data_IF_208309785713
#
_entry.id   IF_208309785713
#
_cell.length_a   1.000
_cell.length_b   1.000
_cell.length_c   1.000
_cell.angle_alpha   90.00
_cell.angle_beta   90.00
_cell.angle_gamma   90.00
#
_symmetry.space_group_name_H-M   'P 1'
#
loop_
_entity.id
_entity.type
_entity.pdbx_description
1 polymer ?
#
# COMPACT_ATOMS: atom_id res chain seq x y z
N UNK A 1 -63.98 -14.58 -15.02
CA UNK A 1 -64.14 -13.27 -14.23
C UNK A 1 -63.08 -13.14 -12.81
N UNK A 2 -61.63 -13.38 -12.89
CA UNK A 2 -60.93 -13.37 -11.82
C UNK A 2 -61.31 -13.08 -10.28
N UNK A 3 -60.82 -14.30 -9.73
CA UNK A 3 -60.98 -13.84 -8.14
C UNK A 3 -60.45 -12.57 -8.02
N UNK A 4 -61.22 -12.12 -6.58
CA UNK A 4 -61.00 -10.36 -6.34
C UNK A 4 -59.10 -10.78 -5.44
N UNK A 5 -59.09 -12.31 -5.18
CA UNK A 5 -58.18 -12.88 -4.13
C UNK A 5 -56.53 -12.47 -5.47
N UNK A 6 -57.09 -13.13 -6.16
CA UNK A 6 -55.59 -13.29 -7.61
C UNK A 6 -55.14 -11.58 -8.20
N UNK A 7 -56.64 -10.77 -8.25
CA UNK A 7 -56.35 -9.27 -8.73
C UNK A 7 -55.24 -8.73 -7.54
N UNK A 8 -55.57 -8.89 -6.15
CA UNK A 8 -54.87 -8.63 -4.85
C UNK A 8 -53.98 -8.70 -5.09
N UNK A 9 -53.45 -10.46 -5.26
CA UNK A 9 -52.10 -10.94 -5.57
C UNK A 9 -51.53 -10.29 -6.65
N UNK A 10 -51.59 -9.99 -7.61
CA UNK A 10 -51.26 -9.78 -9.32
C UNK A 10 -50.27 -8.56 -8.51
N UNK A 11 -51.34 -7.72 -7.60
CA UNK A 11 -50.93 -6.07 -7.34
C UNK A 11 -49.65 -6.28 -6.16
N UNK A 12 -49.80 -6.66 -5.32
CA UNK A 12 -48.64 -7.13 -4.27
C UNK A 12 -47.58 -7.92 -5.00
N UNK A 13 -47.77 -8.62 -6.30
CA UNK A 13 -46.12 -9.20 -6.89
C UNK A 13 -45.73 -7.53 -7.75
N UNK A 14 -46.72 -6.84 -8.58
CA UNK A 14 -46.15 -5.71 -9.30
C UNK A 14 -45.13 -5.19 -8.02
N UNK A 15 -46.07 -4.85 -6.89
CA UNK A 15 -45.27 -4.07 -5.80
C UNK A 15 -43.73 -4.18 -5.39
N UNK A 16 -44.03 -5.69 -5.49
CA UNK A 16 -42.55 -6.11 -5.24
C UNK A 16 -41.73 -6.33 -5.97
N UNK A 17 -42.15 -6.03 -7.35
CA UNK A 17 -41.29 -6.23 -8.27
C UNK A 17 -40.31 -4.28 -8.96
N UNK A 18 -41.80 -3.70 -8.32
CA UNK A 18 -40.81 -2.22 -8.31
C UNK A 18 -39.97 -2.17 -7.32
N UNK A 19 -40.28 -2.71 -5.99
CA UNK A 19 -39.43 -2.49 -4.75
C UNK A 19 -37.92 -3.37 -5.03
N UNK A 20 -37.72 -4.88 -5.61
CA UNK A 20 -37.03 -4.88 -5.85
C UNK A 20 -36.13 -4.13 -7.47
N UNK A 21 -36.65 -3.68 -8.32
CA UNK A 21 -36.21 -2.87 -8.98
C UNK A 21 -35.44 -1.66 -8.54
N UNK A 22 -35.66 -1.33 -7.42
CA UNK A 22 -35.55 0.11 -6.59
C UNK A 22 -34.48 -0.26 -5.60
N UNK A 23 -34.27 -1.50 -4.93
CA UNK A 23 -33.49 -2.08 -3.70
C UNK A 23 -32.23 -2.12 -5.02
N UNK A 24 -32.15 -3.09 -6.30
CA UNK A 24 -31.22 -2.98 -7.22
C UNK A 24 -30.39 -1.34 -7.61
N UNK A 25 -31.33 -0.42 -8.32
CA UNK A 25 -30.76 0.41 -8.74
C UNK A 25 -30.19 1.16 -7.04
N UNK A 26 -30.82 1.40 -6.19
CA UNK A 26 -30.16 1.12 -4.88
C UNK A 26 -28.41 0.58 -4.59
N UNK A 27 -28.25 -0.31 -4.71
CA UNK A 27 -27.02 -1.27 -4.79
C UNK A 27 -25.81 -0.57 -5.46
N UNK A 28 -26.65 -0.52 -6.83
CA UNK A 28 -25.61 -0.09 -7.88
C UNK A 28 -25.09 1.22 -7.69
N UNK A 29 -25.98 1.55 -6.75
CA UNK A 29 -25.32 3.15 -6.35
C UNK A 29 -24.71 3.40 -5.21
N UNK A 30 -24.28 2.11 -4.16
CA UNK A 30 -23.50 1.97 -3.41
C UNK A 30 -24.00 2.38 -1.92
N UNK A 31 -25.67 2.17 -2.37
CA UNK A 31 -25.98 2.88 -0.60
C UNK A 31 -27.10 1.21 -0.28
N UNK A 32 -26.76 0.63 0.90
CA UNK A 32 -27.10 -0.45 1.57
C UNK A 32 -28.31 -0.08 2.22
N UNK A 33 -29.87 -0.48 1.45
CA UNK A 33 -31.02 0.22 1.81
C UNK A 33 -31.35 -0.98 3.27
N UNK A 34 -31.06 -1.01 4.49
CA UNK A 34 -31.50 -2.10 5.13
C UNK A 34 -32.73 -2.56 5.76
N UNK A 35 -33.31 -1.68 5.46
CA UNK A 35 -34.82 -1.45 6.13
C UNK A 35 -35.29 -1.72 4.89
N UNK A 36 -35.36 -1.58 3.24
CA UNK A 36 -35.70 -1.80 2.38
C UNK A 36 -35.70 -3.68 2.04
N UNK A 37 -34.39 -4.12 2.22
CA UNK A 37 -33.87 -5.56 2.58
C UNK A 37 -34.86 -6.31 3.26
N UNK A 38 -35.21 -6.26 4.02
CA UNK A 38 -35.49 -6.80 5.36
C UNK A 38 -37.32 -6.70 4.51
N UNK A 39 -37.74 -5.65 4.17
CA UNK A 39 -39.23 -5.66 3.87
C UNK A 39 -39.08 -6.29 2.44
N UNK A 40 -38.53 -6.78 1.11
CA UNK A 40 -38.39 -7.22 0.03
C UNK A 40 -38.38 -8.95 0.87
N UNK A 41 -37.79 -9.30 2.06
CA UNK A 41 -37.43 -10.47 2.58
C UNK A 41 -38.75 -10.87 2.86
N UNK A 42 -39.56 -10.16 3.82
CA UNK A 42 -40.75 -10.66 3.83
C UNK A 42 -41.87 -10.91 3.54
N UNK A 43 -41.73 -9.72 2.28
CA UNK A 43 -42.57 -9.82 1.00
C UNK A 43 -42.82 -11.00 0.06
N UNK A 44 -41.30 -11.16 -0.37
CA UNK A 44 -41.24 -12.55 -0.70
C UNK A 44 -41.37 -13.55 -0.23
N UNK A 45 -41.07 -13.62 0.74
CA UNK A 45 -41.78 -14.74 1.31
C UNK A 45 -43.17 -15.43 1.51
N UNK A 46 -43.76 -14.23 2.22
CA UNK A 46 -45.55 -14.16 2.06
C UNK A 46 -46.08 -15.02 0.72
N UNK A 47 -45.27 -14.31 -0.38
CA UNK A 47 -45.50 -14.26 -2.23
C UNK A 47 -45.34 -15.77 -2.32
N UNK A 48 -44.02 -16.02 -1.68
CA UNK A 48 -43.95 -17.94 -1.93
C UNK A 48 -45.18 -18.26 -1.39
N UNK A 49 -45.48 -18.44 -0.14
CA UNK A 49 -46.43 -18.91 0.91
C UNK A 49 -47.43 -18.95 -0.21
N UNK A 50 -48.03 -17.60 -0.54
CA UNK A 50 -49.63 -17.92 -1.15
C UNK A 50 -49.29 -18.59 -2.67
N UNK A 51 -48.04 -18.49 -3.59
CA UNK A 51 -48.23 -19.09 -4.79
C UNK A 51 -48.53 -20.57 -4.66
N UNK A 52 -47.75 -21.12 -3.54
CA UNK A 52 -47.70 -22.38 -3.14
C UNK A 52 -48.95 -22.92 -2.54
N UNK A 53 -49.35 -22.42 -1.75
CA UNK A 53 -51.01 -22.34 -1.60
C UNK A 53 -52.49 -22.66 -2.75
N UNK A 54 -51.72 -21.23 -3.32
CA UNK A 54 -52.69 -21.29 -4.84
C UNK A 54 -52.39 -22.30 -5.68
N UNK A 55 -51.24 -23.11 -6.05
CA UNK A 55 -50.94 -23.81 -7.13
C UNK A 55 -51.18 -25.16 -6.53
N UNK A 56 -51.08 -25.62 -5.44
CA UNK A 56 -52.07 -26.91 -4.40
C UNK A 56 -53.45 -26.80 -4.53
N UNK A 57 -54.07 -25.55 -4.82
CA UNK A 57 -55.09 -25.65 -5.15
C UNK A 57 -55.89 -26.24 -6.26
N UNK A 58 -55.34 -25.27 -7.01
CA UNK A 58 -55.22 -25.49 -8.59
C UNK A 58 -54.88 -27.14 -9.13
N UNK A 59 -53.83 -28.16 -8.32
CA UNK A 59 -53.59 -29.25 -8.39
C UNK A 59 -54.99 -29.92 -8.28
N UNK A 60 -55.95 -29.65 -7.08
CA UNK A 60 -56.92 -30.50 -7.01
C UNK A 60 -58.25 -30.36 -7.66
N UNK A 61 -57.84 -29.46 -8.53
CA UNK A 61 -59.36 -29.34 -9.18
C UNK A 61 -59.51 -29.33 -10.56
N UNK A 62 -60.73 -30.02 -10.90
CA UNK A 62 -60.57 -31.31 -12.17
C UNK A 62 -60.51 -30.46 -13.11
N UNK A 63 -60.21 -30.87 -14.29
CA UNK A 63 -60.02 -30.52 -15.64
C UNK A 63 -60.57 -29.50 -16.20
N UNK A 64 -61.97 -29.38 -15.93
CA UNK A 64 -63.26 -28.82 -16.47
C UNK A 64 -63.76 -27.16 -16.53
N UNK A 65 -63.23 -26.30 -17.88
CA UNK A 65 -63.12 -25.02 -17.64
C UNK A 65 -61.75 -24.09 -16.83
N UNK A 66 -60.87 -24.32 -17.04
CA UNK A 66 -59.68 -23.20 -17.17
C UNK A 66 -59.81 -22.70 -18.53
N UNK A 67 -59.89 -21.17 -18.63
CA UNK A 67 -60.39 -20.17 -19.54
C UNK A 67 -58.75 -19.42 -19.69
N UNK A 68 -58.02 -19.76 -21.00
CA UNK A 68 -56.89 -19.06 -21.28
C UNK A 68 -56.29 -17.93 -20.85
N UNK A 69 -56.97 -17.26 -20.59
CA UNK A 69 -56.80 -16.25 -19.56
C UNK A 69 -55.92 -16.31 -18.36
N UNK A 70 -56.35 -17.19 -17.49
CA UNK A 70 -56.32 -17.32 -16.16
C UNK A 70 -54.88 -17.89 -16.09
N UNK A 71 -54.71 -18.82 -17.06
CA UNK A 71 -53.42 -19.50 -17.14
C UNK A 71 -52.51 -18.20 -17.84
N UNK A 72 -52.69 -17.63 -18.70
CA UNK A 72 -51.70 -16.50 -18.50
C UNK A 72 -50.87 -15.40 -18.09
N UNK A 73 -52.81 -15.23 -16.81
CA UNK A 73 -52.05 -14.19 -15.96
C UNK A 73 -51.47 -15.08 -14.48
N UNK A 74 -51.52 -16.24 -14.73
CA UNK A 74 -50.67 -17.05 -13.15
C UNK A 74 -49.31 -17.59 -14.05
N UNK A 75 -49.37 -17.25 -15.23
CA UNK A 75 -47.81 -17.08 -15.79
C UNK A 75 -46.93 -16.36 -15.67
N UNK A 76 -47.76 -14.90 -16.30
CA UNK A 76 -47.06 -13.93 -15.81
C UNK A 76 -46.58 -13.58 -14.34
N UNK A 77 -47.77 -13.87 -13.31
CA UNK A 77 -47.14 -13.81 -11.93
C UNK A 77 -45.92 -14.81 -11.79
N UNK A 78 -46.15 -15.70 -12.06
CA UNK A 78 -45.33 -17.01 -11.40
C UNK A 78 -43.53 -16.00 -12.29
N UNK A 79 -43.84 -15.47 -13.05
CA UNK A 79 -42.55 -15.01 -13.97
C UNK A 79 -41.98 -13.67 -13.40
N UNK A 80 -42.98 -12.80 -12.39
CA UNK A 80 -42.60 -11.77 -11.91
C UNK A 80 -42.07 -11.88 -10.52
N UNK A 81 -42.67 -13.28 -9.92
CA UNK A 81 -42.34 -13.77 -9.42
C UNK A 81 -40.32 -13.98 -8.97
N UNK A 82 -40.48 -14.76 -10.13
CA UNK A 82 -39.17 -15.73 -10.24
C UNK A 82 -38.14 -14.34 -10.51
N UNK A 83 -38.53 -13.54 -11.51
CA UNK A 83 -37.79 -12.47 -11.26
C UNK A 83 -37.08 -11.45 -10.81
N UNK A 84 -37.94 -11.38 -9.19
CA UNK A 84 -38.24 -10.74 -8.39
C UNK A 84 -36.92 -11.32 -7.48
N UNK A 85 -36.97 -12.52 -7.36
CA UNK A 85 -36.26 -13.38 -6.32
C UNK A 85 -34.69 -13.17 -7.27
N UNK A 86 -34.92 -13.82 -8.44
CA UNK A 86 -33.58 -13.65 -9.26
C UNK A 86 -32.74 -12.44 -8.93
N UNK A 87 -33.69 -11.16 -9.13
CA UNK A 87 -32.59 -9.91 -9.30
C UNK A 87 -32.68 -9.78 -7.74
N UNK A 88 -33.31 -10.00 -6.95
CA UNK A 88 -32.97 -9.77 -5.71
C UNK A 88 -31.78 -10.47 -4.93
N UNK A 89 -31.51 -11.92 -4.88
CA UNK A 89 -30.52 -12.93 -4.95
C UNK A 89 -29.25 -12.22 -5.34
N UNK A 90 -29.34 -11.69 -6.99
CA UNK A 90 -28.04 -11.05 -7.66
C UNK A 90 -27.51 -9.66 -6.90
N UNK A 91 -28.67 -8.97 -6.03
CA UNK A 91 -28.80 -7.51 -5.38
C UNK A 91 -27.82 -8.03 -4.30
N UNK A 92 -27.79 -8.50 -3.48
CA UNK A 92 -27.38 -9.31 -2.46
C UNK A 92 -26.07 -9.57 -2.56
N UNK A 93 -25.70 -10.65 -3.44
CA UNK A 93 -24.47 -10.82 -3.99
C UNK A 93 -23.43 -10.21 -4.70
N UNK A 94 -23.64 -9.22 -5.18
CA UNK A 94 -22.72 -8.49 -6.58
C UNK A 94 -23.14 -7.11 -5.22
N UNK A 95 -22.72 -7.36 -3.69
CA UNK A 95 -22.12 -6.22 -3.22
C UNK A 95 -20.29 -5.94 -3.62
N UNK A 96 -20.24 -5.35 -4.28
CA UNK A 96 -19.10 -4.75 -4.53
C UNK A 96 -17.99 -5.44 -3.88
N UNK A 97 -17.05 -6.54 -3.79
CA UNK A 97 -16.11 -7.18 -3.28
C UNK A 97 -15.02 -6.32 -2.35
N UNK A 98 -14.89 -4.84 -3.06
CA UNK A 98 -13.79 -4.25 -2.37
C UNK A 98 -13.76 -2.84 -1.73
N UNK A 99 -15.00 -2.92 -0.79
CA UNK A 99 -15.40 -2.39 0.56
C UNK A 99 -14.95 -3.02 1.33
N UNK A 100 -13.55 -2.59 2.13
CA UNK A 100 -13.47 -2.42 3.27
C UNK A 100 -13.83 -1.85 4.32
N UNK A 101 -14.98 -2.33 5.11
CA UNK A 101 -16.18 -1.49 5.85
C UNK A 101 -14.58 -1.74 7.43
N UNK A 102 -14.21 -0.46 7.62
CA UNK A 102 -13.58 0.25 8.87
C UNK A 102 -14.51 0.27 9.45
N UNK A 103 -14.61 -0.01 10.82
CA UNK A 103 -14.87 0.31 12.36
C UNK A 103 -14.54 1.77 12.20
N UNK A 104 -15.83 2.38 12.40
CA UNK A 104 -15.39 3.85 12.96
C UNK A 104 -14.63 4.01 14.31
N UNK A 105 -13.96 4.94 14.46
CA UNK A 105 -13.44 5.35 15.51
C UNK A 105 -14.38 6.10 16.41
N UNK A 106 -14.09 6.07 17.44
CA UNK A 106 -15.02 6.72 18.80
C UNK A 106 -14.71 8.06 18.74
N UNK A 107 -15.50 8.83 19.13
CA UNK A 107 -15.12 10.06 19.13
C UNK A 107 -14.18 11.05 19.91
N UNK A 108 -14.43 10.38 20.92
CA UNK A 108 -13.22 10.68 22.21
C UNK A 108 -11.98 10.44 22.09
N UNK A 109 -11.79 8.95 20.99
CA UNK A 109 -10.56 8.92 20.61
C UNK A 109 -10.44 9.45 19.44
N UNK A 110 -10.68 10.06 18.54
CA UNK A 110 -10.61 10.91 17.41
C UNK A 110 -9.94 12.27 18.32
N UNK A 111 -10.19 12.73 19.00
CA UNK A 111 -9.65 13.84 19.57
C UNK A 111 -8.75 13.66 20.40
N UNK A 112 -7.88 12.79 20.92
CA UNK A 112 -6.80 12.62 21.84
C UNK A 112 -5.94 13.33 21.27
N UNK A 113 -5.51 13.35 19.97
CA UNK A 113 -4.55 13.94 19.20
C UNK A 113 -3.93 15.02 18.98
N UNK A 114 -2.98 15.48 18.48
CA UNK A 114 -2.78 16.96 18.44
C UNK A 114 -2.73 17.73 16.67
N UNK A 115 -2.32 16.71 16.07
CA UNK A 115 -1.92 16.29 14.78
C UNK A 115 -4.14 16.36 13.96
N UNK A 116 -4.41 17.06 13.26
CA UNK A 116 -5.48 17.11 12.13
C UNK A 116 -4.88 16.35 11.03
N UNK A 117 -5.42 15.34 10.99
CA UNK A 117 -5.77 14.27 9.64
C UNK A 117 -6.65 15.16 8.61
N UNK A 118 -7.88 14.82 9.15
CA UNK A 118 -9.17 14.70 8.24
C UNK A 118 -10.27 15.16 8.99
N UNK A 119 -11.41 14.24 8.52
CA UNK A 119 -12.46 13.75 8.96
C UNK A 119 -12.98 12.53 8.94
N UNK A 120 -13.75 11.68 10.06
CA UNK A 120 -14.22 10.36 9.74
C UNK A 120 -15.23 9.80 9.09
N UNK A 121 -14.87 9.24 7.80
CA UNK A 121 -16.37 9.02 6.99
C UNK A 121 -17.26 7.87 7.56
N UNK A 122 -18.36 8.15 7.09
CA UNK A 122 -19.46 7.09 6.86
C UNK A 122 -19.97 6.76 6.07
N UNK A 123 -19.75 6.32 5.67
CA UNK A 123 -20.23 6.27 3.56
C UNK A 123 -19.87 7.53 2.86
N UNK A 124 -20.77 7.85 2.32
CA UNK A 124 -20.89 9.43 1.67
C UNK A 124 -20.85 10.45 3.10
N UNK A 125 -21.18 9.91 4.46
CA UNK A 125 -21.70 11.23 5.27
C UNK A 125 -20.41 11.42 6.45
N UNK A 126 -19.50 13.18 6.40
CA UNK A 126 -18.65 13.38 6.94
C UNK A 126 -19.37 13.23 8.26
N UNK A 127 -18.56 12.52 9.62
CA UNK A 127 -18.55 12.29 11.15
C UNK A 127 -17.75 13.69 11.48
N UNK A 128 -17.09 13.46 12.73
CA UNK A 128 -16.11 14.26 13.82
C UNK A 128 -14.84 14.18 12.65
N UNK A 129 -14.17 15.29 13.34
CA UNK A 129 -12.39 15.66 12.76
C UNK A 129 -11.72 14.40 13.45
N UNK A 130 -10.96 13.80 13.29
CA UNK A 130 -9.90 13.07 13.37
C UNK A 130 -8.60 13.38 13.92
N UNK A 131 -7.85 13.29 14.63
CA UNK A 131 -6.36 13.31 14.84
C UNK A 131 -6.10 12.65 15.42
N UNK A 132 -4.08 12.59 14.99
CA UNK A 132 -3.32 11.50 15.58
C UNK A 132 -2.42 12.00 16.81
N UNK A 133 -2.08 11.60 17.55
CA UNK A 133 -1.21 11.50 18.68
C UNK A 133 0.17 11.00 18.27
N UNK A 134 1.46 11.73 19.00
CA UNK A 134 2.79 11.33 19.02
C UNK A 134 2.61 9.76 19.19
N UNK A 135 1.80 9.09 19.96
CA UNK A 135 1.63 7.81 20.61
C UNK A 135 1.10 7.24 19.38
N UNK A 136 0.34 7.53 18.57
CA UNK A 136 -0.26 6.85 17.55
C UNK A 136 0.72 6.70 16.21
N UNK A 137 1.99 7.66 15.95
CA UNK A 137 2.97 7.87 14.80
C UNK A 137 3.81 5.95 15.66
N UNK A 138 4.43 6.68 16.83
CA UNK A 138 5.19 5.77 17.22
C UNK A 138 4.29 4.02 16.59
N UNK A 139 3.55 3.92 16.34
CA UNK A 139 3.24 2.54 15.61
C UNK A 139 3.51 2.18 13.92
N UNK A 140 4.04 3.09 13.67
CA UNK A 140 3.72 3.90 12.05
C UNK A 140 2.57 4.03 11.42
N UNK A 141 2.71 4.66 10.03
CA UNK A 141 1.66 5.25 9.57
C UNK A 141 1.37 4.39 7.94
N UNK A 142 0.82 3.46 7.39
CA UNK A 142 0.38 3.14 6.45
C UNK A 142 -0.06 4.19 5.31
N UNK A 143 0.30 4.91 4.43
CA UNK A 143 -0.66 5.60 3.61
C UNK A 143 -0.96 4.68 1.94
N UNK A 144 -2.17 4.64 1.51
CA UNK A 144 -2.30 3.56 0.19
C UNK A 144 -2.74 4.52 -0.37
N UNK A 145 -3.41 3.93 -1.93
CA UNK A 145 -4.17 4.71 -2.62
C UNK A 145 -3.90 4.81 -4.02
N UNK A 146 -4.67 4.87 -5.19
CA UNK A 146 -4.13 4.85 -6.54
C UNK A 146 -3.18 6.19 -7.06
N UNK A 147 -2.89 6.31 -7.90
CA UNK A 147 -2.13 7.60 -8.56
C UNK A 147 -3.39 8.57 -8.62
N UNK A 148 -3.10 9.84 -8.67
CA UNK A 148 -3.89 10.95 -8.42
C UNK A 148 -5.11 11.22 -7.18
N UNK A 149 -5.10 9.82 -6.47
CA UNK A 149 -6.18 10.19 -5.15
C UNK A 149 -5.72 11.34 -4.01
N UNK A 150 -4.19 11.62 -3.99
CA UNK A 150 -3.97 13.07 -3.01
C UNK A 150 -3.01 12.48 -2.08
N UNK A 151 -1.99 11.34 -1.87
CA UNK A 151 -1.46 11.20 -1.54
C UNK A 151 -0.17 11.55 -0.62
N UNK A 152 0.19 12.19 -1.69
CA UNK A 152 1.58 13.54 -1.83
C UNK A 152 0.96 14.92 -1.15
N UNK A 153 -0.30 15.36 -1.84
CA UNK A 153 -0.83 16.43 -0.80
C UNK A 153 -1.27 15.81 0.81
N UNK A 154 -1.76 14.67 1.01
CA UNK A 154 -1.90 14.56 2.41
C UNK A 154 -0.46 14.42 3.46
N UNK A 155 0.60 13.60 2.38
CA UNK A 155 1.70 13.91 3.11
C UNK A 155 2.57 15.20 3.31
N UNK A 156 2.00 16.40 2.32
CA UNK A 156 2.73 17.31 2.78
C UNK A 156 1.65 18.04 3.62
N UNK A 157 0.50 18.32 3.53
CA UNK A 157 0.14 18.91 4.61
C UNK A 157 -0.09 18.33 6.06
N UNK A 158 0.43 16.92 6.25
CA UNK A 158 0.55 15.95 7.48
C UNK A 158 1.99 16.31 7.84
N UNK A 159 2.86 16.73 7.48
CA UNK A 159 4.53 17.28 7.52
C UNK A 159 4.15 18.86 8.02
N UNK A 160 3.61 19.41 7.38
CA UNK A 160 3.32 21.01 7.47
C UNK A 160 2.32 21.14 8.75
N UNK A 161 1.25 20.12 9.04
CA UNK A 161 0.54 20.62 10.45
C UNK A 161 1.40 19.90 11.86
N UNK A 162 2.70 19.10 11.42
CA UNK A 162 3.49 18.32 12.15
C UNK A 162 4.55 19.29 12.86
N UNK A 163 4.78 19.65 11.93
CA UNK A 163 6.30 20.78 12.09
C UNK A 163 5.63 22.25 12.80
N UNK A 164 4.76 22.39 12.43
CA UNK A 164 3.83 23.38 13.23
C UNK A 164 3.33 23.17 14.73
N UNK A 165 3.52 22.07 15.01
CA UNK A 165 3.38 21.81 16.18
C UNK A 165 4.24 20.94 17.05
N UNK A 166 5.32 20.64 16.68
CA UNK A 166 6.06 19.46 17.11
C UNK A 166 7.84 19.84 16.57
N UNK A 167 8.56 20.60 17.35
CA UNK A 167 10.00 20.89 17.17
C UNK A 167 10.90 19.34 16.91
N UNK A 168 10.55 18.23 16.28
CA UNK A 168 11.07 17.19 16.31
C UNK A 168 11.15 16.85 14.80
N UNK A 169 12.59 16.59 14.55
CA UNK A 169 13.27 16.67 13.04
C UNK A 169 12.66 15.60 12.14
N UNK A 170 12.25 15.67 11.15
CA UNK A 170 12.23 14.38 9.62
C UNK A 170 13.16 14.03 9.10
N UNK A 171 13.06 12.89 8.67
CA UNK A 171 13.57 12.45 7.28
C UNK A 171 12.41 12.31 6.28
N UNK A 172 12.39 13.00 5.03
CA UNK A 172 11.39 12.17 4.15
C UNK A 172 12.33 12.36 2.98
N UNK A 173 11.99 10.52 2.20
CA UNK A 173 12.55 9.93 1.17
C UNK A 173 11.45 10.32 0.20
N UNK A 174 12.26 10.93 -1.47
CA UNK A 174 11.57 10.78 -2.53
C UNK A 174 11.92 10.50 -3.74
N UNK A 175 11.35 10.15 -4.49
CA UNK A 175 11.46 9.82 -6.05
C UNK A 175 11.64 10.71 -7.17
N UNK A 176 10.17 11.63 -7.13
CA UNK A 176 9.72 12.27 -8.07
C UNK A 176 10.11 13.89 -7.95
N UNK A 177 10.80 14.55 -6.90
CA UNK A 177 10.59 15.90 -6.56
C UNK A 177 9.41 16.30 -6.13
N UNK A 178 8.41 15.62 -5.91
CA UNK A 178 7.41 16.36 -5.62
C UNK A 178 7.40 16.95 -4.34
N UNK A 179 8.10 17.52 -3.35
CA UNK A 179 8.28 17.82 -1.89
C UNK A 179 9.13 18.90 -1.99
N UNK A 180 9.76 19.58 -2.89
CA UNK A 180 10.37 20.72 -3.12
C UNK A 180 9.95 21.58 -2.56
N UNK A 181 8.87 21.95 -3.07
CA UNK A 181 7.82 22.75 -2.12
C UNK A 181 7.57 23.28 -0.74
N UNK A 182 8.41 22.03 0.13
CA UNK A 182 8.29 22.50 1.51
C UNK A 182 9.26 22.97 2.06
N UNK A 183 10.40 22.79 0.90
CA UNK A 183 11.22 24.16 1.43
C UNK A 183 10.50 25.43 1.79
N UNK A 184 9.92 26.14 1.15
CA UNK A 184 9.05 27.31 1.23
C UNK A 184 7.88 27.47 2.39
N UNK A 185 7.61 26.38 3.34
CA UNK A 185 6.89 26.48 3.63
C UNK A 185 7.49 25.65 5.90
N UNK A 186 8.49 24.88 5.60
CA UNK A 186 9.23 24.68 6.77
C UNK A 186 10.43 25.23 6.89
N UNK A 187 10.80 25.80 7.81
CA UNK A 187 12.18 26.75 7.87
C UNK A 187 13.29 25.72 8.10
N UNK A 188 14.45 25.92 7.70
CA UNK A 188 15.72 25.00 8.18
C UNK A 188 15.43 23.59 6.99
N UNK A 189 14.02 23.17 6.56
CA UNK A 189 14.17 21.75 5.56
C UNK A 189 15.53 21.79 4.75
N UNK A 190 16.53 21.35 4.95
CA UNK A 190 17.26 20.53 3.89
C UNK A 190 17.53 19.90 3.05
N UNK A 191 17.40 20.23 1.91
CA UNK A 191 17.50 19.47 0.63
C UNK A 191 18.91 18.71 0.31
N UNK A 192 18.59 17.27 0.35
CA UNK A 192 19.55 16.39 -0.11
C UNK A 192 19.32 15.79 -1.20
N UNK A 193 20.63 15.76 -2.22
CA UNK A 193 20.41 14.77 -3.44
C UNK A 193 21.87 14.07 -3.28
N UNK A 194 21.96 12.86 -2.92
CA UNK A 194 23.15 12.04 -3.36
C UNK A 194 24.07 12.03 -4.20
N UNK A 195 24.83 11.96 -3.80
CA UNK A 195 25.53 12.28 -5.34
C UNK A 195 26.04 13.21 -6.11
N UNK A 196 25.29 14.52 -5.24
CA UNK A 196 25.35 15.55 -6.15
C UNK A 196 25.59 16.66 -4.74
N UNK A 197 25.22 16.81 -4.17
CA UNK A 197 25.45 17.80 -2.64
C UNK A 197 25.40 16.93 -1.17
N UNK A 198 25.38 15.77 -1.33
CA UNK A 198 25.57 14.91 -0.33
C UNK A 198 26.20 13.61 -0.52
N UNK A 199 27.35 12.98 0.24
CA UNK A 199 28.29 11.93 -0.03
C UNK A 199 28.54 11.43 1.59
N UNK A 200 28.69 9.88 1.22
CA UNK A 200 29.44 9.55 2.74
C UNK A 200 30.80 8.66 1.94
N UNK A 201 31.79 8.95 2.46
CA UNK A 201 32.70 7.71 1.91
C UNK A 201 32.92 6.38 2.85
N UNK A 202 32.09 5.81 2.03
CA UNK A 202 31.74 3.81 2.89
C UNK A 202 33.23 3.59 3.45
N UNK A 203 34.32 3.89 3.01
CA UNK A 203 35.84 3.05 3.70
C UNK A 203 36.08 4.18 4.77
N UNK A 204 35.48 5.02 5.20
CA UNK A 204 35.96 5.70 6.85
C UNK A 204 34.69 4.92 7.17
N UNK A 205 35.47 4.47 8.46
CA UNK A 205 35.14 3.63 9.64
C UNK A 205 35.26 4.91 10.60
N UNK A 206 34.85 6.11 10.44
CA UNK A 206 34.84 6.71 11.80
C UNK A 206 34.98 6.23 13.07
N UNK A 207 34.53 6.16 13.91
CA UNK A 207 34.69 5.90 15.36
C UNK A 207 34.94 3.95 15.32
N UNK A 208 34.45 3.42 14.60
CA UNK A 208 34.57 2.04 14.42
C UNK A 208 36.14 1.85 14.37
N UNK A 209 35.65 0.40 14.99
CA UNK A 209 37.38 -0.61 14.07
C UNK A 209 37.32 -0.58 12.49
N UNK A 210 38.23 -1.11 11.84
CA UNK A 210 38.46 -0.87 10.77
C UNK A 210 37.76 -2.36 10.50
N UNK A 211 37.85 -3.60 11.14
CA UNK A 211 37.49 -5.02 10.69
C UNK A 211 35.75 -4.90 11.23
N UNK A 212 35.15 -4.19 12.09
CA UNK A 212 33.50 -4.15 12.31
C UNK A 212 33.23 -3.39 11.11
N UNK A 213 33.82 -2.16 10.77
CA UNK A 213 33.28 -1.49 9.74
C UNK A 213 33.37 -2.25 8.08
N UNK A 214 34.26 -3.20 7.88
CA UNK A 214 34.92 -3.44 7.00
C UNK A 214 33.04 -4.77 6.54
N UNK A 215 33.03 -5.59 7.85
CA UNK A 215 32.32 -6.73 7.75
C UNK A 215 30.40 -5.52 7.69
N UNK A 216 30.48 -4.38 8.17
CA UNK A 216 29.16 -3.53 8.12
C UNK A 216 28.70 -3.15 6.50
N UNK A 217 30.78 -2.67 5.77
CA UNK A 217 30.56 -2.31 4.69
C UNK A 217 30.01 -3.80 3.37
N UNK A 218 30.15 -4.83 3.88
CA UNK A 218 30.01 -6.39 3.76
C UNK A 218 28.14 -6.67 3.35
N UNK A 219 27.70 -6.58 4.63
CA UNK A 219 26.17 -6.37 4.94
C UNK A 219 25.33 -5.62 3.98
N UNK A 220 26.03 -4.65 4.06
CA UNK A 220 25.32 -3.14 3.15
C UNK A 220 25.49 -4.01 1.47
N UNK A 221 26.84 -3.67 1.25
CA UNK A 221 26.84 -4.36 -0.77
C UNK A 221 25.46 -6.09 -0.90
N UNK A 222 25.88 -6.68 0.64
CA UNK A 222 25.17 -8.01 0.10
C UNK A 222 23.44 -7.81 0.62
N UNK A 223 22.79 -6.51 1.16
CA UNK A 223 21.76 -6.40 1.21
C UNK A 223 20.89 -5.67 -0.01
N UNK A 224 22.05 -4.52 -0.78
CA UNK A 224 21.58 -4.15 -2.11
C UNK A 224 21.61 -5.04 -3.09
N UNK A 225 21.16 -6.15 -3.19
CA UNK A 225 21.12 -7.27 -3.92
C UNK A 225 19.50 -7.34 -4.60
N UNK A 226 18.64 -6.51 -4.45
CA UNK A 226 17.35 -6.38 -4.75
C UNK A 226 17.38 -6.11 -6.88
N UNK A 227 18.33 -6.14 -7.21
CA UNK A 227 17.83 -6.80 -8.80
C UNK A 227 18.76 -7.33 -9.21
N UNK A 228 19.58 -7.98 -8.44
CA UNK A 228 20.18 -9.88 -9.21
C UNK A 228 19.82 -10.56 -8.50
N UNK A 229 18.96 -11.70 -8.10
CA UNK A 229 18.46 -12.44 -7.39
C UNK A 229 19.44 -13.63 -7.19
N UNK A 230 20.70 -13.85 -7.88
CA UNK A 230 21.52 -14.78 -8.44
C UNK A 230 22.58 -14.56 -8.31
N UNK A 231 23.35 -13.26 -7.43
CA UNK A 231 24.89 -12.46 -7.20
C UNK A 231 24.85 -12.80 -5.90
N UNK A 232 24.71 -14.27 -5.52
CA UNK A 232 25.46 -14.93 -3.91
C UNK A 232 26.28 -14.56 -3.97
N UNK A 233 27.29 -13.38 -2.44
CA UNK A 233 28.47 -14.20 -2.24
C UNK A 233 28.66 -15.47 -1.52
N UNK A 234 29.86 -16.54 -2.20
CA UNK A 234 30.69 -17.44 -1.67
C UNK A 234 31.17 -17.27 -0.23
N UNK A 235 31.45 -18.01 0.77
CA UNK A 235 32.30 -17.72 1.73
C UNK A 235 33.75 -17.19 1.83
N UNK A 236 34.60 -17.75 0.41
CA UNK A 236 35.33 -17.21 0.15
C UNK A 236 35.67 -15.52 -0.58
N UNK A 237 34.41 -15.56 -0.85
CA UNK A 237 34.24 -14.45 -1.62
C UNK A 237 34.30 -13.26 -1.10
N UNK A 238 33.07 -13.55 0.42
CA UNK A 238 32.58 -12.87 1.49
C UNK A 238 34.42 -12.47 2.42
N UNK A 239 35.03 -13.80 2.49
CA UNK A 239 36.52 -13.17 3.36
C UNK A 239 37.21 -12.51 2.82
N UNK A 240 37.71 -12.94 1.07
CA UNK A 240 38.64 -12.44 0.68
C UNK A 240 38.09 -10.60 0.66
N UNK A 241 36.76 -9.96 0.35
CA UNK A 241 36.15 -8.37 0.39
C UNK A 241 36.24 -8.38 2.04
N UNK A 242 36.17 -8.94 2.99
CA UNK A 242 36.43 -8.17 4.46
C UNK A 242 37.98 -8.17 4.50
N UNK A 243 38.54 -9.03 4.12
CA UNK A 243 39.83 -8.93 4.40
C UNK A 243 40.65 -7.63 3.88
N UNK A 244 39.99 -7.54 2.30
CA UNK A 244 40.67 -6.24 1.49
C UNK A 244 40.32 -4.90 2.20
N UNK A 245 38.76 -4.85 2.81
CA UNK A 245 37.95 -4.19 2.98
C UNK A 245 38.61 -3.54 4.23
N UNK A 246 38.88 -4.25 5.14
CA UNK A 246 39.76 -3.96 6.72
C UNK A 246 41.23 -3.00 6.12
N UNK A 247 41.93 -3.56 5.21
CA UNK A 247 43.08 -2.77 4.84
C UNK A 247 42.55 -1.22 3.97
N UNK A 248 41.48 -1.10 3.76
CA UNK A 248 40.61 0.00 2.57
C UNK A 248 40.76 0.79 3.88
N UNK A 249 39.90 0.51 5.25
CA UNK A 249 39.49 1.14 5.82
C UNK A 249 40.61 1.84 7.05
N UNK A 250 41.58 0.58 7.04
CA UNK A 250 42.82 0.81 8.21
C UNK A 250 43.86 2.19 7.82
N UNK A 251 43.89 1.93 5.99
CA UNK A 251 44.67 3.54 5.65
C UNK A 251 43.68 4.51 5.07
N UNK A 252 43.56 5.74 6.25
CA UNK A 252 43.45 6.64 5.06
C UNK A 252 43.48 7.16 3.89
N UNK A 253 44.67 7.05 3.35
CA UNK A 253 45.40 7.35 1.89
C UNK A 253 44.55 6.11 1.24
N UNK A 254 43.97 5.67 1.76
CA UNK A 254 43.41 4.46 0.54
C UNK A 254 41.91 4.34 1.07
N UNK A 255 41.31 4.61 1.89
CA UNK A 255 40.19 5.15 2.32
C UNK A 255 38.97 5.57 0.74
N UNK A 256 38.92 4.63 -0.76
CA UNK A 256 38.72 4.94 -1.80
C UNK A 256 38.44 3.93 -2.78
N UNK A 257 37.32 4.30 -3.97
CA UNK A 257 37.44 3.02 -4.84
C UNK A 257 38.95 2.71 -5.64
N UNK A 258 39.45 3.78 -5.32
CA UNK A 258 40.90 3.93 -6.06
C UNK A 258 41.96 2.98 -4.95
N UNK A 259 41.80 3.23 -3.93
CA UNK A 259 42.72 2.80 -2.89
C UNK A 259 41.83 0.95 -2.92
N UNK A 260 40.72 0.58 -2.71
CA UNK A 260 39.98 -0.54 -3.20
C UNK A 260 40.60 -1.35 -4.18
N UNK A 261 40.62 -1.02 -5.01
CA UNK A 261 41.54 -1.44 -6.50
C UNK A 261 42.68 -1.94 -6.13
N UNK A 262 43.89 -1.17 -5.67
CA UNK A 262 45.18 -1.47 -5.45
C UNK A 262 45.21 -2.14 -4.44
N UNK A 263 44.23 -2.22 -3.29
CA UNK A 263 44.71 -3.65 -2.66
C UNK A 263 43.93 -4.54 -3.38
N UNK A 264 43.20 -4.99 -4.06
CA UNK A 264 42.83 -6.30 -4.93
C UNK A 264 44.04 -6.61 -5.59
N UNK A 265 44.82 -5.52 -6.03
CA UNK A 265 45.69 -6.48 -6.98
C UNK A 265 46.81 -6.78 -6.09
N UNK A 266 47.30 -5.86 -4.92
CA UNK A 266 48.45 -6.74 -4.23
C UNK A 266 47.80 -8.11 -3.61
N UNK A 267 46.70 -7.86 -3.19
CA UNK A 267 45.94 -9.36 -2.56
C UNK A 267 46.61 -10.26 -3.45
N UNK A 268 45.75 -10.09 -4.89
CA UNK A 268 46.01 -11.35 -5.58
C UNK A 268 47.94 -11.72 -6.02
N UNK A 269 48.69 -10.64 -5.61
CA UNK A 269 50.04 -11.21 -5.80
C UNK A 269 50.40 -12.17 -4.45
N UNK A 270 49.77 -11.34 -3.62
CA UNK A 270 50.64 -11.78 -1.75
C UNK A 270 50.06 -13.37 -1.85
N UNK A 271 48.47 -13.48 -1.80
CA UNK A 271 48.06 -14.62 -1.32
C UNK A 271 47.52 -15.67 -2.88
N UNK A 272 48.01 -15.50 -3.91
CA UNK A 272 47.66 -16.37 -4.95
C UNK A 272 48.19 -17.90 -5.04
N UNK A 273 48.94 -18.39 -3.97
CA UNK A 273 49.43 -19.47 -3.84
C UNK A 273 48.53 -19.76 -2.69
N UNK A 274 48.30 -19.27 -1.95
CA UNK A 274 47.20 -19.98 -1.02
C UNK A 274 45.62 -19.80 -0.68
N UNK A 275 45.35 -19.00 -2.04
CA UNK A 275 43.43 -19.31 -2.08
C UNK A 275 43.52 -19.94 -3.45
N UNK A 276 43.05 -20.73 -3.95
CA UNK A 276 42.39 -21.37 -4.71
C UNK A 276 41.82 -20.63 -5.85
N UNK A 277 41.72 -20.36 -6.97
CA UNK A 277 40.91 -19.32 -8.05
C UNK A 277 40.37 -17.88 -7.36
N UNK A 278 41.48 -17.57 -6.33
CA UNK A 278 41.75 -16.05 -6.16
C UNK A 278 41.49 -14.85 -7.01
N UNK A 279 41.81 -14.98 -8.58
CA UNK A 279 41.61 -14.21 -9.70
C UNK A 279 40.03 -14.42 -10.21
N UNK A 280 39.42 -15.84 -10.37
CA UNK A 280 38.22 -15.34 -10.29
C UNK A 280 37.24 -14.83 -9.42
N UNK A 281 37.52 -15.23 -7.77
CA UNK A 281 36.99 -14.77 -7.15
C UNK A 281 37.17 -12.74 -6.80
N UNK A 282 38.17 -12.76 -6.81
CA UNK A 282 38.45 -10.58 -7.65
C UNK A 282 37.52 -10.11 -8.92
N UNK A 283 37.69 -11.50 -9.92
CA UNK A 283 36.52 -10.62 -10.85
C UNK A 283 35.03 -10.57 -10.04
N UNK A 284 34.72 -11.76 -9.49
CA UNK A 284 33.38 -12.10 -8.94
C UNK A 284 32.78 -10.98 -8.03
N UNK A 285 33.89 -10.39 -7.13
CA UNK A 285 33.67 -9.30 -6.10
C UNK A 285 33.48 -7.96 -6.87
N UNK A 286 34.54 -7.74 -7.96
CA UNK A 286 34.96 -6.65 -9.18
C UNK A 286 32.99 -6.40 -9.25
N UNK A 287 33.01 -7.28 -10.49
CA UNK A 287 31.67 -7.22 -11.20
C UNK A 287 30.08 -7.23 -10.07
N UNK A 288 30.23 -8.08 -8.69
CA UNK A 288 29.21 -7.56 -8.44
C UNK A 288 29.02 -6.68 -7.50
N UNK A 289 30.05 -5.46 -7.08
CA UNK A 289 30.45 -4.13 -6.38
C UNK A 289 30.51 -3.15 -7.50
N UNK A 290 30.44 -3.52 -9.01
CA UNK A 290 30.46 -2.41 -9.86
C UNK A 290 29.53 -1.25 -9.70
N UNK A 291 28.50 -1.51 -9.41
CA UNK A 291 27.58 -0.53 -9.78
C UNK A 291 27.97 0.74 -8.55
N UNK A 292 28.37 0.15 -7.44
CA UNK A 292 29.01 1.02 -6.18
C UNK A 292 29.85 2.08 -6.64
N UNK A 293 30.70 1.81 -7.15
CA UNK A 293 32.04 2.08 -7.85
C UNK A 293 32.27 2.91 -9.33
N UNK A 294 30.53 3.35 -9.73
CA UNK A 294 30.64 3.72 -11.24
C UNK A 294 29.46 4.83 -10.90
N UNK A 295 29.82 5.76 -12.16
CA UNK A 295 28.35 6.29 -12.21
C UNK A 295 27.70 7.60 -10.36
N UNK A 296 26.73 8.27 -10.27
CA UNK A 296 25.80 8.73 -9.40
C UNK A 296 26.20 7.95 -7.73
N UNK A 297 26.24 6.52 -7.74
CA UNK A 297 26.87 6.16 -6.59
C UNK A 297 27.63 6.21 -6.50
N UNK A 298 29.47 6.28 -7.59
CA UNK A 298 30.44 6.41 -7.00
C UNK A 298 30.58 7.77 -6.45
N UNK A 299 29.71 8.47 -6.72
CA UNK A 299 29.81 10.44 -6.30
C UNK A 299 29.32 10.10 -4.84
N UNK A 300 28.25 9.82 -4.07
CA UNK A 300 27.92 9.06 -3.81
C UNK A 300 28.82 8.68 -2.27
N UNK A 301 29.19 7.82 -2.63
CA UNK A 301 29.99 6.68 -2.01
C UNK A 301 31.81 6.69 -1.96
N UNK A 302 32.32 7.80 -2.90
CA UNK A 302 33.65 7.90 -2.82
C UNK A 302 34.51 9.42 -2.31
N UNK A 303 33.50 10.38 -1.99
CA UNK A 303 33.92 11.79 -1.07
C UNK A 303 33.27 11.88 -0.12
N UNK A 304 33.84 12.49 0.91
CA UNK A 304 33.40 13.09 1.92
C UNK A 304 33.19 14.57 1.77
N UNK A 305 31.62 14.61 1.61
CA UNK A 305 30.79 15.69 1.47
C UNK A 305 30.80 17.04 2.99
N UNK A 306 30.86 17.94 2.87
CA UNK A 306 30.50 19.25 4.13
C UNK A 306 29.87 18.46 5.23
N UNK A 307 28.83 18.11 4.86
CA UNK A 307 27.16 17.71 5.70
C UNK A 307 28.03 16.70 6.49
N UNK A 308 28.40 16.34 7.81
CA UNK A 308 28.52 15.28 8.52
C UNK A 308 27.16 14.66 8.83
N UNK A 309 27.44 13.50 8.56
CA UNK A 309 25.91 12.53 8.91
C UNK A 309 25.13 12.39 10.29
N UNK A 310 26.19 12.87 11.21
CA UNK A 310 25.55 13.06 12.44
C UNK A 310 24.69 14.40 12.01
N UNK A 311 25.06 15.42 11.53
CA UNK A 311 23.74 16.59 11.48
C UNK A 311 22.62 16.40 10.88
N UNK A 312 22.95 15.31 9.98
CA UNK A 312 21.40 14.78 9.43
C UNK A 312 20.41 14.59 10.34
N UNK A 313 20.50 13.75 11.39
CA UNK A 313 19.41 13.58 12.73
C UNK A 313 19.06 14.54 13.25
N UNK A 314 19.73 15.97 12.84
CA UNK A 314 19.29 17.44 13.98
C UNK A 314 18.31 17.96 13.51
N UNK A 315 17.85 17.82 11.72
CA UNK A 315 17.57 18.88 10.82
C UNK A 315 16.21 18.37 10.29
N UNK A 316 15.58 19.02 9.42
CA UNK A 316 14.90 18.37 8.68
C UNK A 316 15.25 18.33 7.36
N UNK A 317 15.31 17.12 7.03
CA UNK A 317 15.79 16.50 5.41
C UNK A 317 14.90 15.78 4.80
N UNK A 318 14.95 16.40 3.57
CA UNK A 318 14.35 15.83 2.76
C UNK A 318 15.36 15.32 1.55
N UNK A 319 15.57 14.19 1.71
CA UNK A 319 16.50 13.31 0.65
C UNK A 319 15.72 13.08 -1.21
N UNK A 320 16.04 13.29 -1.95
CA UNK A 320 15.48 13.55 -3.13
C UNK A 320 16.57 12.48 -3.46
N UNK A 321 15.80 11.62 -4.52
CA UNK A 321 16.38 10.65 -5.14
C UNK A 321 15.98 10.67 -6.41
N UNK A 322 15.52 11.69 -7.11
CA UNK A 322 15.13 11.91 -8.42
C UNK A 322 16.48 11.76 -9.24
N UNK A 323 17.46 12.20 -9.18
CA UNK A 323 18.76 12.34 -9.69
C UNK A 323 19.34 11.14 -9.75
N UNK A 324 18.89 9.96 -9.02
CA UNK A 324 19.77 8.68 -8.95
C UNK A 324 19.39 7.21 -9.89
N UNK A 325 17.48 7.67 -10.24
CA UNK A 325 17.05 6.73 -11.31
C UNK A 325 17.86 6.90 -12.26
#
# INVERSE_FOLDING_TARGET
MLSLLDSIYMVVILFLTILTILFFIARKKENSPTKLKYLITILLAISLIIFVLNSLSSLTRSSKLLISSDILINNIIFFLLCFSTALFIYSIHNAGEDVVELEDPPFFKSRKGKIEVGKVMSGSNQKHKFFLSLKDLEKHMFICGATGTGKTTFLQNFLMNFKRRFNIPFMLVEFKGEYHFLQKKIEDLLIIRPGENFSINIFNPGTSLPEVHAERIFDILKSGKFLDENAEFSPQMEKVLVEILTKVCENKQFQSWKGFYQYCKGYAKNKKNEIPMLSQTLISIKNRIRRFSLGSLKALFDTDHKIKVENIFERNILIDLSSII
#
